data_IF_750569899516
#
_entry.id   IF_750569899516
#
_cell.length_a   1.000
_cell.length_b   1.000
_cell.length_c   1.000
_cell.angle_alpha   90.00
_cell.angle_beta   90.00
_cell.angle_gamma   90.00
#
_symmetry.space_group_name_H-M   'P 1'
#
loop_
_entity.id
_entity.type
_entity.pdbx_description
1 polymer ?
#
# COMPACT_ATOMS: atom_id res chain seq x y z
N UNK A 1 -2.47 12.24 23.80
CA UNK A 1 -1.41 10.87 23.79
C UNK A 1 -0.99 11.35 22.45
N UNK A 2 0.58 11.53 22.70
CA UNK A 2 1.24 11.59 21.57
C UNK A 2 2.33 10.60 21.56
N UNK A 3 3.12 10.24 20.73
CA UNK A 3 4.29 9.51 20.16
C UNK A 3 5.65 10.03 21.56
N UNK A 4 6.12 9.12 21.97
CA UNK A 4 7.26 9.26 23.09
C UNK A 4 8.60 9.78 21.31
N UNK A 5 9.33 10.43 22.31
CA UNK A 5 10.32 10.35 21.37
C UNK A 5 11.76 9.60 20.51
N UNK A 6 11.39 8.71 21.13
CA UNK A 6 11.67 7.38 20.75
C UNK A 6 11.31 6.62 19.93
N UNK A 7 10.06 6.95 19.60
CA UNK A 7 8.35 6.40 18.60
C UNK A 7 8.32 6.87 17.47
N UNK A 8 9.03 8.49 17.63
CA UNK A 8 8.83 9.56 16.49
C UNK A 8 10.46 9.30 16.21
N UNK A 9 11.78 8.89 16.70
CA UNK A 9 12.81 8.89 15.86
C UNK A 9 13.04 7.81 15.15
N UNK A 10 11.99 6.48 15.42
CA UNK A 10 11.84 4.94 14.75
C UNK A 10 11.05 5.43 13.73
N UNK A 11 9.68 5.83 13.49
CA UNK A 11 9.26 6.27 12.71
C UNK A 11 9.53 7.21 11.41
N UNK A 12 10.50 8.33 11.91
CA UNK A 12 11.34 9.16 11.06
C UNK A 12 12.17 8.27 10.17
N UNK A 13 12.93 7.43 11.38
CA UNK A 13 14.27 6.77 10.44
C UNK A 13 13.42 5.66 9.38
N UNK A 14 12.11 5.01 9.75
CA UNK A 14 11.74 3.80 8.95
C UNK A 14 11.30 4.63 7.41
N UNK A 15 10.75 5.96 7.59
CA UNK A 15 10.02 6.62 6.69
C UNK A 15 11.12 7.07 5.74
N UNK A 16 12.43 7.54 6.11
CA UNK A 16 13.37 8.01 5.56
C UNK A 16 13.84 7.00 4.76
N UNK A 17 14.11 6.03 4.85
CA UNK A 17 14.54 4.48 3.95
C UNK A 17 12.90 4.43 2.88
N UNK A 18 11.71 4.21 3.65
CA UNK A 18 10.54 3.93 2.73
C UNK A 18 10.16 4.55 1.74
N UNK A 19 10.85 6.41 1.82
CA UNK A 19 11.01 7.51 1.21
C UNK A 19 11.34 7.36 -0.40
N UNK A 20 12.65 6.71 -0.40
CA UNK A 20 13.59 6.50 -1.53
C UNK A 20 12.40 5.76 -2.83
N UNK A 21 11.88 4.34 -2.38
CA UNK A 21 11.03 3.92 -3.65
C UNK A 21 10.20 4.19 -3.19
N UNK A 22 9.37 5.20 -2.93
CA UNK A 22 7.85 5.13 -2.83
C UNK A 22 7.01 4.32 -4.20
N UNK A 23 7.15 5.08 -5.25
CA UNK A 23 6.47 3.90 -6.27
C UNK A 23 6.66 2.48 -6.32
N UNK A 24 7.32 2.34 -5.89
CA UNK A 24 7.86 0.17 -6.10
C UNK A 24 6.70 0.26 -4.50
N UNK A 25 7.11 0.64 -3.49
CA UNK A 25 6.32 -0.04 -2.23
C UNK A 25 4.69 0.48 -2.43
N UNK A 26 4.42 1.71 -3.10
CA UNK A 26 2.81 2.03 -2.97
C UNK A 26 2.15 1.23 -4.25
N UNK A 27 2.61 0.27 -5.22
CA UNK A 27 2.41 -0.78 -5.63
C UNK A 27 2.69 -2.21 -4.96
N UNK A 28 3.18 -2.47 -4.15
CA UNK A 28 3.64 -3.26 -3.35
C UNK A 28 2.63 -3.33 -2.46
N UNK A 29 2.22 -2.38 -2.16
CA UNK A 29 1.57 -2.34 -0.20
C UNK A 29 -0.42 -2.92 -1.18
N UNK A 30 -0.21 -2.06 -2.14
CA UNK A 30 -1.76 -2.06 -2.53
C UNK A 30 -2.14 -3.82 -3.09
N UNK A 31 -0.97 -4.31 -4.10
CA UNK A 31 -1.11 -5.75 -4.43
C UNK A 31 -1.33 -6.63 -2.97
N UNK A 32 -0.25 -6.42 -2.10
CA UNK A 32 -0.63 -7.08 -0.92
C UNK A 32 -1.81 -6.67 -0.62
N UNK A 33 -2.58 -5.75 0.04
CA UNK A 33 -3.38 -5.96 0.21
C UNK A 33 -4.97 -6.42 -0.79
N UNK A 34 -4.80 -6.05 -1.83
CA UNK A 34 -5.72 -7.27 -3.05
C UNK A 34 -5.58 -8.82 -2.75
N UNK A 35 -4.13 -8.98 -2.72
CA UNK A 35 -3.92 -10.68 -2.25
C UNK A 35 -4.71 -10.90 -1.09
N UNK A 36 -4.70 -10.47 -0.08
CA UNK A 36 -4.95 -10.50 1.31
C UNK A 36 -6.52 -10.71 1.29
N UNK A 37 -6.63 -9.36 1.41
CA UNK A 37 -8.51 -9.18 1.46
C UNK A 37 -8.70 -9.02 -0.38
N UNK A 38 -9.59 -9.83 -1.14
CA UNK A 38 -9.62 -9.31 -2.34
C UNK A 38 -11.24 -8.41 -2.43
N UNK A 39 -11.73 -8.49 -1.28
CA UNK A 39 -13.44 -7.75 -1.43
C UNK A 39 -12.66 -6.40 -1.11
N UNK A 40 -11.76 -5.47 -0.78
CA UNK A 40 -11.18 -4.23 -0.78
C UNK A 40 -11.01 -3.98 -1.95
N UNK A 41 -11.26 -4.56 -2.91
CA UNK A 41 -10.97 -3.82 -4.81
C UNK A 41 -11.94 -3.14 -4.65
N UNK A 42 -13.49 -3.21 -3.91
CA UNK A 42 -14.80 -2.51 -4.53
C UNK A 42 -14.37 -0.96 -3.34
N UNK A 43 -13.75 -0.98 -2.68
CA UNK A 43 -13.20 0.60 -1.97
C UNK A 43 -12.16 1.28 -2.93
N UNK A 44 -11.64 0.58 -3.79
CA UNK A 44 -10.19 1.45 -4.57
C UNK A 44 -11.55 2.06 -6.34
N UNK A 45 -11.96 2.69 -5.96
CA UNK A 45 -12.68 3.27 -7.25
C UNK A 45 -12.04 3.41 -8.70
N UNK A 46 -10.34 3.30 -8.43
CA UNK A 46 -9.68 2.61 -9.57
C UNK A 46 -9.18 1.21 -9.85
N UNK A 47 -10.56 0.35 -9.41
CA UNK A 47 -9.98 -0.84 -9.30
C UNK A 47 -11.51 -1.47 -9.35
N UNK A 48 -12.44 -0.54 -9.24
CA UNK A 48 -14.01 -0.96 -9.20
C UNK A 48 -14.20 -1.60 -10.39
N UNK A 49 -13.56 -1.42 -11.83
CA UNK A 49 -13.90 -1.79 -12.93
C UNK A 49 -13.15 -2.57 -13.94
N UNK A 50 -12.51 -3.07 -13.33
CA UNK A 50 -10.71 -4.03 -13.81
C UNK A 50 -11.44 -5.19 -14.18
N UNK A 51 -12.52 -5.61 -13.33
CA UNK A 51 -12.42 -7.47 -13.19
C UNK A 51 -12.86 -7.74 -14.87
N UNK A 52 -13.40 -6.84 -16.04
CA UNK A 52 -13.10 -6.98 -16.86
C UNK A 52 -11.59 -7.56 -17.91
N UNK A 53 -10.29 -6.90 -16.58
CA UNK A 53 -9.14 -7.17 -18.27
C UNK A 53 -9.22 -9.07 -17.72
N UNK A 54 -10.53 -9.64 -18.67
CA UNK A 54 -9.47 -11.64 -19.03
C UNK A 54 -8.17 -11.30 -18.79
N UNK A 55 -7.38 -12.07 -18.31
CA UNK A 55 -6.49 -12.83 -18.32
C UNK A 55 -6.06 -13.21 -19.78
N UNK A 56 -5.24 -12.26 -20.80
CA UNK A 56 -4.94 -12.55 -22.25
C UNK A 56 -4.21 -13.91 -21.87
N UNK A 57 -4.10 -14.52 -23.14
CA UNK A 57 -3.59 -16.02 -22.78
C UNK A 57 -2.20 -16.13 -23.17
#
# INVERSE_FOLDING_TARGET
>A
MGFSEKQEALVNSSWESFKQNIPQYSVLFYTFILEKAPAVKDLFSFLKDTAGIQDSP
#
